data_IF_460783758875
#
_entry.id   IF_460783758875
#
_cell.length_a   1.000
_cell.length_b   1.000
_cell.length_c   1.000
_cell.angle_alpha   90.00
_cell.angle_beta   90.00
_cell.angle_gamma   90.00
#
_symmetry.space_group_name_H-M   'P 1'
#
loop_
_entity.id
_entity.type
_entity.pdbx_description
1 polymer ?
#
# COMPACT_ATOMS: atom_id res chain seq x y z
N UNK A 1 -11.39 -16.16 -19.67
CA UNK A 1 -11.16 -14.63 -20.05
C UNK A 1 -9.81 -14.10 -18.98
N UNK A 2 -8.84 -13.35 -20.13
CA UNK A 2 -7.42 -13.41 -20.03
C UNK A 2 -7.33 -12.34 -18.94
N UNK A 3 -6.89 -12.21 -17.60
CA UNK A 3 -6.25 -11.82 -16.70
C UNK A 3 -5.33 -10.73 -16.82
N UNK A 4 -5.02 -9.99 -17.94
CA UNK A 4 -4.16 -9.38 -18.38
C UNK A 4 -3.58 -8.18 -17.04
N UNK A 5 -2.74 -8.77 -16.81
CA UNK A 5 -1.59 -7.24 -16.02
C UNK A 5 -1.02 -6.25 -16.51
N UNK A 6 -1.78 -4.79 -15.68
CA UNK A 6 -1.74 -3.91 -16.74
C UNK A 6 -0.25 -2.54 -15.99
N UNK A 7 -0.24 -2.80 -14.44
CA UNK A 7 0.65 -2.27 -14.05
C UNK A 7 1.25 -2.93 -12.86
N UNK A 8 2.06 -3.19 -12.47
CA UNK A 8 2.82 -3.15 -11.27
C UNK A 8 3.93 -2.36 -10.93
N UNK A 9 3.90 -1.49 -9.75
CA UNK A 9 4.71 -0.01 -9.41
C UNK A 9 4.89 0.40 -7.91
N UNK A 10 6.03 0.33 -7.49
CA UNK A 10 6.07 0.90 -6.34
C UNK A 10 5.80 2.41 -6.12
N UNK A 11 4.15 2.47 -5.23
CA UNK A 11 4.05 3.66 -5.52
C UNK A 11 4.41 4.22 -4.20
N UNK A 12 5.23 3.21 -3.05
CA UNK A 12 5.72 3.87 -1.88
C UNK A 12 6.91 3.27 -1.43
N UNK A 13 8.22 3.54 -1.68
CA UNK A 13 8.98 2.61 -0.77
C UNK A 13 9.28 2.52 0.46
N UNK A 14 9.49 1.20 1.27
CA UNK A 14 9.73 1.20 2.30
C UNK A 14 11.20 1.91 2.96
N UNK A 15 10.95 2.17 4.23
CA UNK A 15 11.95 2.46 5.27
C UNK A 15 12.18 2.31 5.95
N UNK A 16 13.29 1.98 6.40
CA UNK A 16 14.18 1.07 7.37
C UNK A 16 14.96 2.26 8.48
N UNK A 17 15.00 2.74 9.88
CA UNK A 17 16.19 3.49 10.32
C UNK A 17 16.57 2.89 11.49
N UNK A 18 17.53 2.57 11.98
CA UNK A 18 18.14 1.79 13.08
C UNK A 18 19.05 3.26 13.58
N UNK A 19 19.26 2.91 14.99
CA UNK A 19 20.44 3.76 15.62
C UNK A 19 21.96 3.18 15.12
N UNK A 20 22.91 3.02 15.75
CA UNK A 20 24.32 3.12 15.58
C UNK A 20 24.21 1.35 16.57
N UNK A 21 23.87 1.17 17.37
CA UNK A 21 22.90 -0.24 17.90
C UNK A 21 22.10 -0.86 17.76
N UNK A 22 21.66 -0.93 16.45
CA UNK A 22 20.70 -1.57 15.71
C UNK A 22 19.33 -1.45 16.08
N UNK A 23 19.14 -0.53 16.75
CA UNK A 23 17.90 -0.37 17.38
C UNK A 23 16.78 0.08 16.07
N UNK A 24 15.65 -0.45 16.10
CA UNK A 24 14.69 0.20 14.98
C UNK A 24 14.24 1.39 15.51
N UNK A 25 14.49 2.43 14.55
CA UNK A 25 13.90 3.87 15.00
C UNK A 25 12.82 4.64 14.04
N UNK A 26 12.83 3.97 13.17
CA UNK A 26 11.48 4.08 12.14
C UNK A 26 11.30 2.91 10.69
N UNK A 27 10.54 2.40 11.17
CA UNK A 27 9.88 1.55 9.74
C UNK A 27 8.76 1.72 9.09
N UNK A 28 9.26 1.07 7.28
CA UNK A 28 7.83 1.91 6.85
C UNK A 28 7.46 0.65 5.68
N UNK A 29 6.48 0.22 5.95
CA UNK A 29 6.39 -0.79 4.54
C UNK A 29 6.48 -0.26 3.35
N UNK A 30 7.14 -0.98 2.11
CA UNK A 30 6.77 0.11 0.52
C UNK A 30 5.21 -0.75 0.50
N UNK A 31 4.55 0.30 -0.20
CA UNK A 31 3.36 -0.52 -1.39
C UNK A 31 3.54 -0.28 -2.24
N UNK A 32 2.82 -0.98 -3.01
CA UNK A 32 2.94 -1.75 -4.04
C UNK A 32 1.57 -1.41 -4.86
N UNK A 33 1.24 -0.52 -5.80
CA UNK A 33 0.05 -0.57 -7.05
C UNK A 33 0.51 -1.89 -7.88
N UNK A 34 -0.74 -2.31 -8.14
CA UNK A 34 -1.36 -3.52 -8.96
C UNK A 34 -2.23 -3.30 -9.62
N UNK A 35 -2.10 -3.08 -10.75
CA UNK A 35 -3.55 -2.62 -11.99
C UNK A 35 -3.65 -4.00 -13.30
N UNK A 36 -5.08 -4.54 -12.90
CA UNK A 36 -5.46 -5.54 -13.90
C UNK A 36 -6.81 -4.74 -14.53
N UNK A 37 -6.68 -5.56 -15.61
CA UNK A 37 -8.30 -5.04 -16.25
C UNK A 37 -9.23 -4.74 -15.65
N UNK A 38 -9.57 -5.33 -14.29
CA UNK A 38 -11.12 -5.42 -13.65
C UNK A 38 -10.44 -5.21 -12.15
N UNK A 39 -9.21 -5.00 -11.78
CA UNK A 39 -9.43 -4.47 -10.48
C UNK A 39 -7.72 -3.48 -9.96
N UNK A 40 -7.83 -3.07 -9.62
CA UNK A 40 -6.63 -2.38 -8.60
C UNK A 40 -6.61 -2.42 -7.06
N UNK A 41 -5.54 -3.06 -7.20
CA UNK A 41 -5.13 -3.83 -5.67
C UNK A 41 -3.55 -2.89 -5.21
N UNK A 42 -3.57 -2.69 -4.04
CA UNK A 42 -2.71 -2.29 -3.40
C UNK A 42 -2.02 -3.28 -2.66
N UNK A 43 -0.75 -3.74 -2.26
CA UNK A 43 -0.13 -4.60 -1.13
C UNK A 43 0.71 -3.82 -0.20
N UNK A 44 0.08 -3.94 1.43
CA UNK A 44 0.53 -3.49 1.95
C UNK A 44 0.11 -1.61 2.07
N UNK A 45 -0.05 -0.66 3.12
CA UNK A 45 -0.87 0.72 2.84
C UNK A 45 0.29 1.10 4.37
N UNK A 46 1.43 1.08 4.26
CA UNK A 46 2.49 1.54 5.33
C UNK A 46 1.83 2.40 6.79
N UNK A 47 2.63 3.36 7.69
CA UNK A 47 1.85 3.17 8.83
C UNK A 47 0.94 4.54 8.30
N UNK A 48 0.03 5.20 9.53
CA UNK A 48 -0.75 6.26 9.79
C UNK A 48 -0.42 7.76 9.13
N UNK A 49 0.66 7.78 9.85
CA UNK A 49 2.00 8.89 9.61
C UNK A 49 1.87 9.13 8.09
N UNK A 50 1.87 7.99 6.74
CA UNK A 50 2.17 8.17 5.68
C UNK A 50 0.79 8.32 4.46
N UNK A 51 -0.21 9.06 5.06
CA UNK A 51 -1.73 8.43 4.79
C UNK A 51 -2.08 9.49 3.72
N UNK A 52 -0.94 10.56 3.94
CA UNK A 52 -1.12 12.24 2.45
C UNK A 52 0.09 11.67 1.78
N UNK A 53 0.72 11.00 1.81
CA UNK A 53 1.89 10.80 0.74
C UNK A 53 1.21 9.63 -0.25
N UNK A 54 0.64 8.98 0.80
CA UNK A 54 -0.28 7.02 -0.20
C UNK A 54 -1.10 7.85 -0.61
N UNK A 55 -1.98 8.97 -0.66
CA UNK A 55 -3.35 9.09 -1.13
C UNK A 55 -2.92 10.20 -2.11
N UNK A 56 -1.38 10.98 -2.13
CA UNK A 56 -1.14 12.00 -3.07
C UNK A 56 -0.48 11.10 -4.53
N UNK A 57 -0.14 9.85 -4.29
CA UNK A 57 0.43 8.66 -4.74
C UNK A 57 -0.08 8.21 -5.84
N UNK A 58 -1.63 7.80 -4.91
CA UNK A 58 -2.53 7.15 -5.99
C UNK A 58 -3.31 7.93 -7.05
N UNK A 59 -3.55 9.50 -6.35
CA UNK A 59 -3.87 10.43 -7.26
C UNK A 59 -3.21 10.47 -8.65
N UNK A 60 -1.96 10.23 -8.28
CA UNK A 60 -1.04 10.60 -9.61
C UNK A 60 -1.27 9.41 -10.88
N UNK A 61 -2.13 8.07 -10.39
CA UNK A 61 -2.82 7.40 -10.91
C UNK A 61 -4.25 7.53 -11.36
N UNK A 62 -4.60 8.67 -11.27
CA UNK A 62 -6.06 8.78 -11.27
C UNK A 62 -7.16 7.82 -10.68
N UNK A 63 -6.39 7.84 -9.16
CA UNK A 63 -7.66 6.42 -8.25
C UNK A 63 -7.60 7.33 -7.15
N UNK A 64 -8.61 7.10 -6.54
CA UNK A 64 -9.33 7.58 -5.19
C UNK A 64 -9.29 6.26 -4.59
N UNK A 65 -9.42 6.46 -2.53
CA UNK A 65 -9.21 5.40 -1.72
C UNK A 65 -10.04 4.58 -2.34
N UNK A 66 -11.59 4.76 -2.34
CA UNK A 66 -12.76 4.24 -3.15
C UNK A 66 -12.80 3.29 -4.12
N UNK A 67 -11.38 3.62 -5.01
CA UNK A 67 -11.57 2.70 -6.70
C UNK A 67 -10.35 1.38 -5.97
N UNK A 68 -9.92 1.60 -4.76
CA UNK A 68 -8.64 0.32 -4.30
C UNK A 68 -9.93 -0.70 -4.24
N UNK A 69 -10.24 -2.23 -5.08
CA UNK A 69 -10.75 -3.46 -4.72
C UNK A 69 -10.54 -4.05 -3.30
N UNK A 70 -9.19 -4.41 -3.53
CA UNK A 70 -8.53 -5.47 -2.70
C UNK A 70 -7.53 -4.61 -2.48
N UNK A 71 -7.20 -4.92 -1.15
CA UNK A 71 -6.28 -4.86 -0.38
C UNK A 71 -5.23 -5.99 0.38
N UNK A 72 -3.84 -6.46 -0.09
CA UNK A 72 -3.67 -7.67 0.42
C UNK A 72 -2.00 -7.22 1.38
N UNK A 73 -2.41 -7.71 2.56
CA UNK A 73 -1.23 -7.70 3.60
C UNK A 73 -0.64 -8.79 3.75
N UNK A 74 1.08 -8.49 3.10
CA UNK A 74 1.94 -9.25 3.77
C UNK A 74 1.82 -9.96 4.88
N UNK A 75 1.62 -9.70 6.22
CA UNK A 75 1.36 -9.47 7.69
C UNK A 75 0.46 -8.50 8.49
N UNK A 76 0.32 -8.27 9.26
CA UNK A 76 -0.14 -7.82 10.57
C UNK A 76 0.32 -6.84 11.35
N UNK A 77 1.91 -6.63 10.50
CA UNK A 77 2.75 -5.48 11.46
C UNK A 77 1.65 -3.89 11.41
N UNK A 78 2.22 -3.32 12.38
CA UNK A 78 1.56 -1.68 12.32
C UNK A 78 1.93 -0.78 10.77
N UNK A 79 3.05 -1.34 10.21
CA UNK A 79 3.86 -0.09 9.49
C UNK A 79 3.23 -1.00 8.01
N UNK A 80 2.78 -2.14 8.03
CA UNK A 80 2.15 -2.66 6.75
C UNK A 80 0.60 -2.64 6.41
N UNK A 81 -0.01 -2.39 7.70
CA UNK A 81 -1.71 -2.44 7.88
C UNK A 81 -2.09 -1.05 8.52
N UNK A 82 -1.26 0.38 8.57
CA UNK A 82 -1.72 1.44 9.00
C UNK A 82 -2.53 2.17 8.30
N UNK A 83 -3.13 1.95 7.01
CA UNK A 83 -4.01 2.62 6.41
C UNK A 83 -5.52 2.03 5.79
N UNK A 84 -5.24 0.62 6.11
CA UNK A 84 -6.56 -0.16 5.65
C UNK A 84 -7.87 0.26 6.15
N UNK A 85 -8.21 1.31 6.83
CA UNK A 85 -8.81 1.50 7.51
C UNK A 85 -9.45 2.74 6.25
N UNK A 86 -8.78 3.28 5.64
CA UNK A 86 -9.13 4.24 4.27
C UNK A 86 -9.68 4.07 3.02
N UNK A 87 -9.23 2.36 2.54
CA UNK A 87 -9.80 1.75 1.81
C UNK A 87 -11.05 0.66 1.76
N UNK A 88 -11.86 1.82 2.31
CA UNK A 88 -13.85 1.45 2.77
C UNK A 88 -13.74 0.73 1.58
N UNK A 89 -13.94 0.48 -0.06
CA UNK A 89 -14.60 -0.57 -0.71
C UNK A 89 -13.51 -1.85 -0.73
N UNK A 90 -12.81 -2.11 -0.39
CA UNK A 90 -11.81 -2.92 -0.63
C UNK A 90 -12.06 -4.38 0.33
N UNK A 91 -11.52 -5.24 -0.67
CA UNK A 91 -11.71 -7.25 0.33
C UNK A 91 -10.19 -6.77 0.70
N UNK A 92 -10.11 -7.04 1.69
CA UNK A 92 -8.83 -7.58 2.42
C UNK A 92 -8.26 -9.11 2.86
N UNK A 93 -7.44 -9.18 1.72
CA UNK A 93 -6.54 -10.37 2.17
C UNK A 93 -5.00 -10.80 2.99
N UNK A 94 -5.03 -11.45 3.88
CA UNK A 94 -3.91 -11.33 4.81
C UNK A 94 -3.13 -13.16 4.89
#
# INVERSE_FOLDING_TARGET
MSRTLKLVEVIKPGLLIRSETGVILDARSTVTLIQSETNNILVDTSLKKDREELLQRLQEYNLAPEDINILINTHGHRDHVGNNGVFSSATIYT
#
